data_IF_222858393493
#
_entry.id   IF_222858393493
#
_cell.length_a   1.000
_cell.length_b   1.000
_cell.length_c   1.000
_cell.angle_alpha   90.00
_cell.angle_beta   90.00
_cell.angle_gamma   90.00
#
_symmetry.space_group_name_H-M   'P 1'
#
loop_
_entity.id
_entity.type
_entity.pdbx_description
1 polymer ?
#
# COMPACT_ATOMS: atom_id res chain seq x y z
N UNK A 1 23.73 -9.58 6.79
CA UNK A 1 22.77 -10.43 7.74
C UNK A 1 23.63 -10.58 8.83
N UNK A 2 22.32 -10.87 10.41
CA UNK A 2 23.31 -11.22 11.25
C UNK A 2 22.33 -12.53 11.63
N UNK A 3 23.25 -13.21 12.14
CA UNK A 3 22.52 -14.37 12.41
C UNK A 3 22.35 -14.29 14.30
N UNK A 4 21.18 -14.35 14.67
CA UNK A 4 20.72 -14.18 16.26
C UNK A 4 19.74 -15.68 16.86
N UNK A 5 20.34 -15.79 17.36
CA UNK A 5 19.40 -17.23 18.47
C UNK A 5 18.12 -16.58 18.87
N UNK A 6 17.03 -16.98 18.69
CA UNK A 6 15.60 -16.14 19.82
C UNK A 6 14.89 -17.37 20.51
N UNK A 7 14.62 -17.12 21.72
CA UNK A 7 13.62 -18.05 22.37
C UNK A 7 12.10 -17.59 21.80
N UNK A 8 11.49 -18.47 20.92
CA UNK A 8 10.10 -17.99 20.37
C UNK A 8 8.89 -19.43 21.11
N UNK A 9 7.85 -18.87 21.58
CA UNK A 9 6.96 -19.85 21.89
C UNK A 9 6.32 -20.82 20.91
N UNK A 10 6.11 -22.35 20.89
CA UNK A 10 5.94 -23.36 20.12
C UNK A 10 5.06 -22.90 19.39
N UNK A 11 4.03 -22.35 19.56
CA UNK A 11 2.62 -21.81 19.35
C UNK A 11 3.17 -20.59 18.29
N UNK A 12 3.93 -20.00 18.29
CA UNK A 12 4.21 -18.79 17.66
C UNK A 12 5.04 -19.25 16.47
N UNK A 13 5.92 -20.03 16.83
CA UNK A 13 6.72 -20.87 15.55
C UNK A 13 6.28 -21.53 14.80
N UNK A 14 5.13 -22.11 14.69
CA UNK A 14 3.93 -22.92 14.62
C UNK A 14 3.30 -22.10 13.45
N UNK A 15 2.86 -21.24 14.24
CA UNK A 15 2.14 -20.10 13.25
C UNK A 15 3.10 -19.31 11.95
N UNK A 16 3.93 -19.18 12.01
CA UNK A 16 5.28 -18.65 11.27
C UNK A 16 5.99 -19.63 10.12
N UNK A 17 5.67 -20.88 10.37
CA UNK A 17 5.83 -22.13 9.56
C UNK A 17 4.72 -22.12 8.87
N UNK A 18 3.45 -22.38 9.08
CA UNK A 18 2.05 -21.97 8.45
C UNK A 18 2.36 -21.39 7.44
N UNK A 19 2.43 -19.78 7.79
CA UNK A 19 2.72 -18.90 6.70
C UNK A 19 4.18 -18.82 6.18
N UNK A 20 5.07 -19.25 6.39
CA UNK A 20 5.74 -20.13 5.20
C UNK A 20 5.67 -20.58 4.25
N UNK A 21 5.28 -21.91 4.90
CA UNK A 21 4.66 -23.11 3.93
C UNK A 21 3.37 -22.52 2.73
N UNK A 22 2.44 -21.25 3.09
CA UNK A 22 1.68 -21.09 2.92
C UNK A 22 1.82 -20.00 1.57
N UNK A 23 2.90 -19.29 1.50
CA UNK A 23 3.65 -17.52 0.67
C UNK A 23 4.65 -18.60 0.14
N UNK A 24 5.12 -19.62 0.16
CA UNK A 24 5.97 -20.58 -0.49
C UNK A 24 7.43 -19.84 -0.53
N UNK A 25 7.54 -19.19 0.86
CA UNK A 25 8.70 -18.07 1.57
C UNK A 25 9.53 -18.56 2.24
N UNK A 26 10.98 -18.53 2.56
CA UNK A 26 11.68 -19.14 3.83
C UNK A 26 11.38 -18.36 4.99
N UNK A 27 11.24 -19.42 6.34
CA UNK A 27 10.54 -19.09 7.09
C UNK A 27 11.63 -17.69 7.77
N UNK A 28 13.38 -17.42 7.78
CA UNK A 28 13.63 -16.30 8.32
C UNK A 28 12.86 -15.07 7.45
N UNK A 29 12.51 -15.17 6.06
CA UNK A 29 11.78 -14.10 5.38
C UNK A 29 10.95 -13.75 5.98
N UNK A 30 9.87 -14.25 6.25
CA UNK A 30 8.59 -14.20 6.99
C UNK A 30 8.77 -13.86 8.43
N UNK A 31 9.75 -14.35 9.16
CA UNK A 31 10.02 -13.94 10.67
C UNK A 31 10.86 -12.68 10.66
N UNK A 32 11.68 -12.01 9.61
CA UNK A 32 11.81 -10.77 9.40
C UNK A 32 10.98 -9.73 9.05
N UNK A 33 10.21 -10.04 8.05
CA UNK A 33 9.09 -9.21 7.38
C UNK A 33 7.85 -8.95 8.75
N UNK A 34 7.74 -9.60 9.57
CA UNK A 34 6.84 -9.69 10.79
C UNK A 34 7.47 -8.76 12.01
N UNK A 35 8.74 -9.06 12.19
CA UNK A 35 9.95 -8.26 12.96
C UNK A 35 9.59 -6.78 12.39
N UNK A 36 9.99 -6.55 11.29
CA UNK A 36 9.82 -5.10 10.37
C UNK A 36 8.27 -4.79 10.44
N UNK A 37 7.64 -5.09 9.87
CA UNK A 37 5.99 -4.99 10.03
C UNK A 37 5.49 -4.40 11.83
N UNK A 38 5.45 -5.55 12.88
CA UNK A 38 5.79 -4.90 14.19
C UNK A 38 6.17 -3.62 14.52
N UNK A 39 7.59 -3.37 14.57
CA UNK A 39 8.82 -2.17 14.42
C UNK A 39 7.82 -1.13 13.64
N UNK A 40 7.37 -1.04 12.63
CA UNK A 40 6.91 0.39 11.71
C UNK A 40 5.29 0.66 12.25
N UNK A 41 5.08 -0.69 12.42
CA UNK A 41 3.26 -0.64 12.78
C UNK A 41 2.96 0.46 14.45
N UNK A 42 4.25 0.28 14.89
CA UNK A 42 4.32 1.20 16.13
C UNK A 42 3.76 3.00 16.18
N UNK A 43 3.11 3.62 15.18
CA UNK A 43 2.14 4.28 14.41
C UNK A 43 0.96 4.10 14.36
N UNK A 44 -0.23 4.28 15.58
CA UNK A 44 -1.11 3.96 14.80
C UNK A 44 -1.48 4.98 13.23
N UNK A 45 -1.71 3.84 12.66
CA UNK A 45 -2.90 4.41 11.47
C UNK A 45 -3.81 5.25 11.69
N UNK A 46 -3.53 6.78 12.21
CA UNK A 46 -4.60 7.42 12.38
C UNK A 46 -5.63 6.98 10.84
N UNK A 47 -6.46 6.91 11.68
CA UNK A 47 -7.76 6.71 10.77
C UNK A 47 -7.83 8.55 10.18
N UNK A 48 -7.29 8.17 8.57
CA UNK A 48 -7.11 10.20 8.04
C UNK A 48 -8.70 9.58 7.19
N UNK A 49 -9.49 10.43 7.85
CA UNK A 49 -10.27 11.41 7.32
C UNK A 49 -10.12 11.92 5.79
N UNK A 50 -10.03 11.54 5.04
CA UNK A 50 -9.88 12.12 3.69
C UNK A 50 -10.79 12.81 3.34
N UNK A 51 -10.92 14.06 3.43
CA UNK A 51 -11.71 15.25 3.62
C UNK A 51 -11.48 15.87 1.61
N UNK A 52 -12.19 15.37 0.75
CA UNK A 52 -11.46 15.77 -0.56
C UNK A 52 -12.33 17.30 -0.65
N UNK A 53 -11.78 18.19 -1.15
CA UNK A 53 -12.26 19.81 -1.13
C UNK A 53 -12.35 19.50 -2.63
N UNK A 54 -13.32 19.05 -2.83
CA UNK A 54 -14.14 19.28 -5.09
C UNK A 54 -14.46 20.84 -5.02
N UNK A 55 -14.34 21.27 -6.35
CA UNK A 55 -14.80 22.56 -6.98
C UNK A 55 -15.72 22.42 -7.93
N UNK A 56 -16.53 23.47 -7.94
CA UNK A 56 -17.46 23.36 -8.83
C UNK A 56 -16.98 24.46 -10.09
N UNK A 57 -16.91 23.60 -11.49
CA UNK A 57 -16.45 24.59 -12.88
C UNK A 57 -17.38 24.02 -13.72
N UNK A 58 -17.72 25.30 -14.36
CA UNK A 58 -18.58 25.26 -15.27
C UNK A 58 -17.66 24.70 -16.45
N UNK A 59 -18.51 24.17 -17.53
CA UNK A 59 -17.85 23.49 -19.00
C UNK A 59 -17.12 24.80 -19.63
N UNK A 60 -16.16 24.75 -20.34
CA UNK A 60 -15.80 25.97 -21.45
C UNK A 60 -16.98 26.02 -22.46
N UNK A 61 -17.13 26.90 -22.98
CA UNK A 61 -17.86 26.92 -24.33
C UNK A 61 -17.08 26.35 -25.79
N UNK A 62 -18.01 25.35 -26.33
CA UNK A 62 -16.76 25.41 -27.30
C UNK A 62 -16.16 24.20 -27.19
N UNK A 63 -15.54 23.72 -26.13
CA UNK A 63 -15.19 22.51 -25.35
C UNK A 63 -16.16 20.95 -25.47
N UNK A 64 -16.16 19.97 -26.20
CA UNK A 64 -16.60 18.79 -26.54
C UNK A 64 -16.12 17.70 -25.65
N UNK A 65 -16.76 17.52 -24.47
CA UNK A 65 -15.78 16.93 -22.68
C UNK A 65 -15.85 14.95 -23.71
N UNK A 66 -16.79 14.73 -24.47
CA UNK A 66 -17.07 13.40 -24.74
C UNK A 66 -16.19 13.15 -26.00
N UNK A 67 -15.28 14.40 -26.94
CA UNK A 67 -14.05 14.00 -27.79
C UNK A 67 -13.26 14.16 -27.13
N UNK A 68 -12.36 13.03 -27.04
CA UNK A 68 -11.16 12.70 -26.53
C UNK A 68 -9.83 13.95 -26.99
N UNK A 69 -9.88 13.82 -28.37
CA UNK A 69 -9.24 14.14 -29.05
C UNK A 69 -8.65 15.28 -29.07
N UNK A 70 -10.19 16.28 -29.38
CA UNK A 70 -10.71 17.45 -28.83
C UNK A 70 -10.28 17.91 -27.78
N UNK A 71 -10.59 17.26 -27.07
CA UNK A 71 -10.25 17.90 -25.72
C UNK A 71 -8.74 17.78 -24.85
N UNK A 72 -8.36 16.89 -25.10
CA UNK A 72 -6.69 16.52 -25.42
C UNK A 72 -5.72 18.23 -25.42
N UNK A 73 -6.17 17.98 -27.21
CA UNK A 73 -5.80 19.20 -27.84
C UNK A 73 -5.52 20.54 -27.15
N UNK A 74 -6.63 20.94 -26.69
CA UNK A 74 -6.64 22.01 -25.71
C UNK A 74 -6.37 21.98 -24.15
N UNK A 75 -6.33 20.79 -24.11
CA UNK A 75 -5.43 20.57 -22.91
C UNK A 75 -4.08 20.83 -22.37
N UNK A 76 -2.98 20.43 -23.55
CA UNK A 76 -2.43 19.91 -24.26
C UNK A 76 -1.45 21.32 -24.62
N UNK A 77 -2.38 22.12 -25.14
CA UNK A 77 -2.45 23.24 -25.49
C UNK A 77 -1.47 23.56 -27.38
N UNK A 78 -1.82 22.74 -28.07
CA UNK A 78 -1.44 22.57 -29.32
C UNK A 78 -2.91 23.33 -30.32
#
# INVERSE_FOLDING_TARGET
MVRTTLAIDDDLLKRIKEKAAREGSALQDVANELLRNALVQQKPKRNLKLNLRGWKATGRPGVDLLDRDKLFDLMDGR
#
